data_IF_883544379865
#
_entry.id   IF_883544379865
#
_cell.length_a   1.000
_cell.length_b   1.000
_cell.length_c   1.000
_cell.angle_alpha   90.00
_cell.angle_beta   90.00
_cell.angle_gamma   90.00
#
_symmetry.space_group_name_H-M   'P 1'
#
loop_
_entity.id
_entity.type
_entity.pdbx_description
1 polymer ?
#
# COMPACT_ATOMS: atom_id res chain seq x y z
N UNK A 1 -3.90 9.13 26.52
CA UNK A 1 -2.89 10.06 26.43
C UNK A 1 -3.16 11.72 27.14
N UNK A 2 -2.52 11.95 27.63
CA UNK A 2 -2.46 13.58 28.42
C UNK A 2 -2.32 14.48 27.07
N UNK A 3 -2.81 14.94 26.43
CA UNK A 3 -2.64 16.30 25.06
C UNK A 3 -2.83 17.61 25.68
N UNK A 4 -1.92 17.77 24.88
CA UNK A 4 -1.83 19.43 25.21
C UNK A 4 -2.53 20.02 23.68
N UNK A 5 -4.04 20.84 23.69
CA UNK A 5 -5.04 21.27 22.86
C UNK A 5 -3.73 22.96 22.42
N UNK A 6 -3.45 22.47 20.74
CA UNK A 6 -2.70 23.47 19.85
C UNK A 6 -3.15 24.81 20.05
N UNK A 7 -3.10 26.04 20.59
CA UNK A 7 -3.78 26.95 20.63
C UNK A 7 -4.56 27.34 22.03
N UNK A 8 -4.75 26.46 22.61
CA UNK A 8 -5.52 26.60 23.94
C UNK A 8 -4.36 26.00 25.29
N UNK A 9 -5.03 26.84 26.38
CA UNK A 9 -4.02 26.93 27.41
C UNK A 9 -4.16 25.67 28.32
N UNK A 10 -3.23 25.01 29.24
CA UNK A 10 -2.94 24.01 30.10
C UNK A 10 -4.18 23.78 31.10
N UNK A 11 -5.12 24.23 30.89
CA UNK A 11 -6.38 23.82 31.50
C UNK A 11 -7.56 23.29 30.49
N UNK A 12 -6.87 23.24 29.86
CA UNK A 12 -7.99 22.52 28.63
C UNK A 12 -7.39 21.24 28.45
N UNK A 13 -6.16 20.93 28.87
CA UNK A 13 -5.55 19.73 28.74
C UNK A 13 -6.76 18.45 29.45
N UNK A 14 -6.47 17.51 28.56
CA UNK A 14 -7.59 16.67 28.65
C UNK A 14 -7.15 14.94 28.15
N UNK A 15 -7.65 13.92 28.96
CA UNK A 15 -6.82 12.58 28.43
C UNK A 15 -7.81 12.18 28.02
N UNK A 16 -7.31 11.95 26.38
CA UNK A 16 -7.91 11.45 25.48
C UNK A 16 -7.10 9.46 25.62
N UNK A 17 -8.34 8.61 24.84
CA UNK A 17 -7.96 7.06 24.21
C UNK A 17 -7.11 7.18 23.66
N UNK A 18 -6.89 6.13 23.21
CA UNK A 18 -6.41 5.83 21.76
C UNK A 18 -6.75 5.70 20.87
N UNK A 19 -8.05 5.76 20.61
CA UNK A 19 -9.11 5.25 19.76
C UNK A 19 -9.30 6.93 18.85
N UNK A 20 -9.06 8.01 20.55
CA UNK A 20 -9.37 9.40 19.75
C UNK A 20 -8.44 9.70 19.15
N UNK A 21 -7.03 9.40 19.38
CA UNK A 21 -5.43 9.55 18.67
C UNK A 21 -5.22 8.81 17.43
N UNK A 22 -5.80 7.94 17.54
CA UNK A 22 -5.73 6.93 15.99
C UNK A 22 -5.04 7.51 14.70
N UNK A 23 -5.72 8.95 14.21
CA UNK A 23 -5.11 9.89 13.70
C UNK A 23 -3.77 10.66 13.36
N UNK A 24 -3.39 10.54 14.71
CA UNK A 24 -2.22 11.01 15.26
C UNK A 24 -0.96 10.43 16.02
N UNK A 25 -0.65 8.96 15.02
CA UNK A 25 -0.17 7.90 16.05
C UNK A 25 1.66 8.43 15.77
N UNK A 26 1.60 8.85 14.59
CA UNK A 26 3.01 9.30 14.33
C UNK A 26 3.08 10.49 15.48
N UNK A 27 2.41 11.28 16.36
CA UNK A 27 2.62 12.49 17.00
C UNK A 27 2.96 11.60 18.65
N UNK A 28 1.90 10.81 18.60
CA UNK A 28 2.04 9.36 19.55
C UNK A 28 3.05 9.31 19.80
N UNK A 29 3.80 8.87 18.72
CA UNK A 29 5.13 8.00 18.84
C UNK A 29 6.68 8.67 18.86
N UNK A 30 6.56 10.09 18.58
CA UNK A 30 7.51 11.14 19.06
C UNK A 30 7.17 11.38 20.50
N UNK A 31 5.55 11.23 20.67
CA UNK A 31 5.83 11.39 22.14
C UNK A 31 6.78 10.20 22.85
N UNK A 32 6.26 9.23 22.83
CA UNK A 32 6.61 8.08 23.51
C UNK A 32 8.33 7.49 23.12
N UNK A 33 8.82 8.09 21.85
CA UNK A 33 10.37 8.41 22.03
C UNK A 33 11.10 9.39 22.87
N UNK A 34 10.47 10.59 22.85
CA UNK A 34 11.18 11.26 23.40
C UNK A 34 11.02 11.35 25.22
N UNK A 35 10.04 10.53 25.47
CA UNK A 35 9.83 10.38 27.07
C UNK A 35 10.24 9.17 27.53
N UNK A 36 10.88 8.42 26.59
CA UNK A 36 10.87 6.79 27.23
C UNK A 36 10.33 5.85 27.24
N UNK A 37 8.84 6.15 26.97
CA UNK A 37 7.72 5.63 26.83
C UNK A 37 7.97 4.34 26.71
N UNK A 38 7.30 3.22 27.66
CA UNK A 38 7.10 1.69 27.23
C UNK A 38 6.07 1.23 26.48
N UNK A 39 5.28 2.56 25.97
CA UNK A 39 4.48 2.54 25.02
C UNK A 39 4.64 2.19 23.66
N UNK A 40 6.06 2.70 23.34
CA UNK A 40 6.66 2.54 21.94
C UNK A 40 6.94 1.13 21.53
N UNK A 41 6.89 0.21 22.28
CA UNK A 41 7.02 -0.85 22.13
C UNK A 41 5.38 -1.52 21.59
N UNK A 42 4.84 -1.54 22.03
CA UNK A 42 3.43 -1.49 21.14
C UNK A 42 3.16 -0.94 20.26
N UNK A 43 3.52 0.18 19.90
CA UNK A 43 3.39 0.89 18.69
C UNK A 43 3.86 0.11 17.60
N UNK A 44 5.02 -0.27 17.60
CA UNK A 44 5.93 -0.91 16.87
C UNK A 44 5.53 -2.40 16.60
N UNK A 45 4.68 -2.93 17.92
CA UNK A 45 4.37 -4.44 17.85
C UNK A 45 2.82 -4.28 16.97
N UNK A 46 2.07 -3.20 16.85
CA UNK A 46 1.16 -3.20 16.41
C UNK A 46 1.44 -3.06 14.65
N UNK A 47 2.32 -1.93 14.48
CA UNK A 47 2.94 -1.95 13.10
C UNK A 47 3.44 -2.98 12.50
N UNK A 48 4.20 -3.80 12.69
CA UNK A 48 4.47 -5.47 12.67
C UNK A 48 3.32 -5.91 12.25
N UNK A 49 2.48 -6.01 12.88
CA UNK A 49 0.93 -6.50 12.90
C UNK A 49 0.58 -6.25 11.92
N UNK A 50 0.01 -5.12 11.36
CA UNK A 50 -0.79 -4.35 10.14
C UNK A 50 0.01 -5.00 9.03
N UNK A 51 1.42 -4.59 9.25
CA UNK A 51 2.32 -5.33 8.15
C UNK A 51 2.31 -6.88 7.73
N UNK A 52 2.08 -7.35 8.29
CA UNK A 52 1.73 -8.74 8.40
C UNK A 52 0.13 -9.58 8.44
N UNK A 53 -0.53 -8.15 8.00
CA UNK A 53 -2.16 -9.10 8.02
C UNK A 53 -1.88 -10.11 6.73
N UNK A 54 -2.95 -11.00 7.10
CA UNK A 54 -3.11 -12.45 6.28
C UNK A 54 -3.72 -12.11 4.44
N UNK A 55 -4.77 -11.27 4.44
CA UNK A 55 -5.56 -11.30 3.21
C UNK A 55 -4.50 -9.95 2.63
N UNK A 56 -4.07 -8.88 3.06
CA UNK A 56 -2.89 -7.87 2.38
C UNK A 56 -1.41 -7.82 3.16
N UNK A 57 -0.80 -8.31 2.87
CA UNK A 57 0.63 -8.62 3.91
C UNK A 57 1.44 -7.03 2.85
N UNK A 58 1.61 -6.44 3.84
CA UNK A 58 2.97 -5.25 3.16
C UNK A 58 3.80 -5.90 2.88
N UNK A 59 4.66 -5.97 1.42
CA UNK A 59 5.89 -6.86 0.87
C UNK A 59 6.65 -6.09 0.63
N UNK A 60 6.65 -4.50 1.12
CA UNK A 60 7.65 -3.74 0.97
C UNK A 60 8.39 -3.35 2.23
N UNK A 61 7.42 -3.71 3.29
CA UNK A 61 7.75 -3.46 4.80
C UNK A 61 8.45 -4.66 4.93
N UNK A 62 8.04 -5.75 4.53
CA UNK A 62 8.11 -7.95 5.09
C UNK A 62 9.90 -7.80 4.13
N UNK A 63 9.59 -7.42 2.87
CA UNK A 63 11.20 -7.35 2.54
C UNK A 63 12.10 -6.71 2.59
N UNK A 64 12.09 -5.53 3.56
CA UNK A 64 12.89 -5.01 4.26
C UNK A 64 13.74 -5.68 5.13
N UNK A 65 12.68 -6.38 5.83
CA UNK A 65 12.58 -6.68 7.32
C UNK A 65 13.45 -7.96 7.42
N UNK A 66 13.49 -8.92 6.14
CA UNK A 66 13.90 -10.11 5.81
C UNK A 66 15.05 -10.00 4.74
N UNK A 67 15.29 -8.63 4.53
CA UNK A 67 16.56 -8.63 3.42
C UNK A 67 16.16 -9.26 2.34
N UNK A 68 14.95 -9.11 1.71
CA UNK A 68 14.53 -9.80 0.41
C UNK A 68 15.08 -8.73 -0.50
N UNK A 69 15.62 -8.87 -1.67
CA UNK A 69 15.51 -8.04 -2.83
C UNK A 69 14.25 -8.26 -3.72
N UNK A 70 13.31 -7.44 -3.98
CA UNK A 70 12.53 -7.09 -5.12
C UNK A 70 13.33 -7.45 -6.35
N UNK A 71 13.25 -8.19 -7.11
CA UNK A 71 13.06 -8.31 -8.68
C UNK A 71 12.85 -6.94 -9.53
N UNK A 72 13.75 -6.77 -10.48
CA UNK A 72 13.75 -5.48 -11.39
C UNK A 72 12.13 -5.71 -11.99
N UNK A 73 11.96 -6.55 -12.53
CA UNK A 73 10.85 -6.38 -13.37
C UNK A 73 8.83 -6.40 -12.03
N UNK A 74 9.26 -6.32 -10.76
CA UNK A 74 8.62 -6.29 -9.24
C UNK A 74 7.71 -7.57 -9.46
N UNK A 75 8.02 -8.75 -10.02
CA UNK A 75 7.25 -9.82 -10.06
C UNK A 75 7.60 -10.47 -8.74
N UNK A 76 6.86 -11.00 -7.80
CA UNK A 76 6.90 -11.76 -6.59
C UNK A 76 5.86 -12.61 -6.32
N UNK A 77 6.75 -14.15 -6.09
CA UNK A 77 5.56 -15.22 -6.27
C UNK A 77 4.54 -15.04 -5.18
N UNK A 78 3.74 -15.68 -4.84
CA UNK A 78 3.22 -16.09 -3.82
C UNK A 78 3.82 -16.65 -2.41
N UNK A 79 4.80 -17.49 -2.67
CA UNK A 79 5.59 -18.21 -1.90
C UNK A 79 6.17 -17.35 -1.16
N UNK A 80 7.06 -17.05 -1.81
CA UNK A 80 8.09 -15.59 -1.59
C UNK A 80 7.25 -14.72 -0.43
N UNK A 81 6.20 -13.92 -0.96
CA UNK A 81 5.57 -13.19 0.46
C UNK A 81 4.84 -13.96 1.66
N UNK A 82 4.30 -15.34 1.46
CA UNK A 82 4.42 -16.36 2.95
C UNK A 82 5.14 -16.57 3.42
N UNK A 83 6.54 -16.96 2.77
CA UNK A 83 7.78 -17.13 3.68
C UNK A 83 8.16 -15.36 4.42
N UNK A 84 8.46 -15.03 3.48
CA UNK A 84 8.47 -13.25 4.47
C UNK A 84 7.89 -13.32 5.57
N UNK A 85 6.39 -13.20 5.29
CA UNK A 85 5.59 -13.15 6.15
C UNK A 85 5.80 -14.09 7.60
N UNK A 86 5.90 -15.48 7.25
CA UNK A 86 6.25 -16.64 8.57
C UNK A 86 7.43 -16.23 8.62
N UNK A 87 8.64 -15.18 8.60
CA UNK A 87 10.01 -15.24 9.13
C UNK A 87 9.50 -13.76 9.93
N UNK A 88 8.66 -12.86 9.74
CA UNK A 88 8.22 -11.41 10.35
C UNK A 88 7.03 -12.01 11.42
N UNK A 89 6.24 -12.57 11.30
CA UNK A 89 5.89 -13.41 12.54
C UNK A 89 6.79 -14.36 13.56
N UNK A 90 7.46 -14.61 12.84
CA UNK A 90 8.66 -15.43 15.05
C UNK A 90 9.14 -14.33 14.95
N UNK A 91 9.38 -12.84 14.58
CA UNK A 91 10.05 -12.21 14.92
C UNK A 91 9.04 -11.44 16.32
N UNK A 92 7.66 -11.52 15.48
CA UNK A 92 6.67 -10.75 16.86
C UNK A 92 7.28 -11.90 18.34
N UNK A 93 7.47 -13.06 18.41
CA UNK A 93 7.41 -13.59 19.11
C UNK A 93 8.30 -13.11 20.43
N UNK A 94 9.29 -12.31 20.05
CA UNK A 94 10.01 -11.69 21.15
C UNK A 94 10.75 -10.30 20.83
N UNK A 95 9.99 -9.29 21.62
CA UNK A 95 9.88 -7.81 21.45
C UNK A 95 11.18 -7.41 21.59
N UNK A 96 12.30 -8.34 22.21
CA UNK A 96 13.59 -7.27 22.50
C UNK A 96 14.44 -7.40 20.64
N UNK A 97 14.32 -8.30 20.14
CA UNK A 97 14.70 -9.12 18.77
C UNK A 97 13.89 -8.35 17.67
N UNK A 98 12.48 -7.67 17.96
CA UNK A 98 12.17 -6.89 17.12
C UNK A 98 12.17 -5.59 16.77
N UNK A 99 13.02 -5.35 18.30
CA UNK A 99 13.09 -3.73 18.39
C UNK A 99 14.61 -3.48 17.59
N UNK A 100 15.38 -4.33 17.72
CA UNK A 100 16.78 -3.75 17.19
C UNK A 100 16.78 -4.81 15.71
N UNK A 101 15.84 -5.37 15.39
CA UNK A 101 15.59 -5.86 13.70
C UNK A 101 14.94 -4.38 13.22
N UNK A 102 13.94 -3.56 13.87
CA UNK A 102 13.24 -2.44 13.14
C UNK A 102 14.34 -1.34 13.01
N UNK A 103 15.15 -1.25 14.15
CA UNK A 103 15.70 -0.17 14.71
C UNK A 103 17.38 -0.41 13.46
N UNK A 104 17.81 -1.54 13.07
CA UNK A 104 18.82 -1.75 12.06
C UNK A 104 18.42 -1.42 10.74
N UNK A 105 17.14 -1.78 9.99
CA UNK A 105 16.40 -2.16 9.36
C UNK A 105 15.70 0.10 8.79
N UNK A 106 15.51 0.06 9.46
CA UNK A 106 14.85 1.66 9.30
C UNK A 106 15.46 2.68 9.77
N UNK A 107 16.34 2.60 10.39
CA UNK A 107 17.20 3.59 11.08
C UNK A 107 16.79 4.34 12.39
N UNK A 108 15.01 4.41 12.36
CA UNK A 108 14.23 4.12 13.95
C UNK A 108 13.12 3.98 13.75
N UNK A 109 12.86 3.97 15.21
CA UNK A 109 11.26 3.51 15.26
C UNK A 109 9.99 4.25 14.57
N UNK A 110 10.58 5.88 14.64
CA UNK A 110 9.45 6.33 14.27
C UNK A 110 9.42 6.38 12.57
N UNK A 111 10.38 6.05 11.82
CA UNK A 111 10.29 6.10 10.10
C UNK A 111 9.99 4.74 10.10
N UNK A 112 10.00 3.95 10.72
CA UNK A 112 9.27 2.30 10.32
C UNK A 112 7.76 2.70 10.50
N UNK A 113 7.42 3.24 12.08
CA UNK A 113 5.69 2.90 11.85
C UNK A 113 5.20 4.37 11.14
N UNK A 114 5.72 5.23 10.75
CA UNK A 114 5.06 6.26 9.40
C UNK A 114 5.26 5.85 8.31
N UNK A 115 6.28 5.14 8.20
CA UNK A 115 6.57 4.30 6.88
C UNK A 115 4.92 2.79 6.71
N UNK A 116 4.75 2.36 7.54
CA UNK A 116 3.28 1.67 7.99
C UNK A 116 2.41 2.19 7.74
N UNK A 117 2.42 3.67 8.46
CA UNK A 117 1.11 4.12 8.17
C UNK A 117 0.45 4.77 6.39
N UNK A 118 1.76 5.76 6.39
CA UNK A 118 1.94 6.01 4.75
C UNK A 118 1.17 5.24 3.57
N UNK A 119 2.03 3.72 4.03
CA UNK A 119 1.28 2.33 3.03
C UNK A 119 -0.08 2.19 3.62
N UNK A 120 -0.22 1.83 4.88
CA UNK A 120 -1.66 1.73 4.77
C UNK A 120 -2.51 2.53 4.21
N UNK A 121 -2.49 3.85 3.99
CA UNK A 121 -3.31 4.97 3.20
C UNK A 121 -2.86 5.04 1.86
N UNK A 122 -1.90 4.44 1.45
CA UNK A 122 -1.09 3.99 0.30
C UNK A 122 -2.11 2.94 -0.41
N UNK A 123 -2.20 1.80 0.06
CA UNK A 123 -2.85 0.57 -0.23
C UNK A 123 -4.67 0.51 -0.67
N UNK A 124 -5.31 1.70 0.48
CA UNK A 124 -6.29 2.09 -0.23
C UNK A 124 -6.07 2.29 -1.50
N UNK A 125 -5.44 3.96 -1.59
CA UNK A 125 -5.66 4.68 -3.03
C UNK A 125 -4.99 3.39 -3.87
N UNK A 126 -4.20 2.77 -4.22
CA UNK A 126 -3.63 1.92 -5.32
C UNK A 126 -5.34 0.24 -5.24
N UNK A 127 -6.15 0.41 -4.38
CA UNK A 127 -6.83 -0.52 -4.46
C UNK A 127 -8.04 -0.06 -5.21
N UNK A 128 -8.41 1.48 -5.11
CA UNK A 128 -9.48 3.06 -5.69
C UNK A 128 -8.96 3.00 -7.11
N UNK A 129 -7.53 2.97 -7.68
CA UNK A 129 -6.97 3.18 -8.73
C UNK A 129 -7.41 2.13 -9.44
N UNK A 130 -6.66 0.75 -8.61
CA UNK A 130 -6.78 -0.62 -9.43
C UNK A 130 -8.81 -0.76 -9.37
N UNK A 131 -9.56 -0.76 -9.13
CA UNK A 131 -10.73 -0.43 -9.25
C UNK A 131 -11.42 0.43 -10.92
N UNK A 132 -11.00 1.42 -10.28
CA UNK A 132 -10.86 2.33 -11.69
C UNK A 132 -10.36 2.18 -12.76
N UNK A 133 -8.95 1.68 -13.11
CA UNK A 133 -8.76 0.79 -14.55
C UNK A 133 -9.80 -0.35 -14.29
N UNK A 134 -9.82 -1.69 -13.59
CA UNK A 134 -10.84 -2.42 -14.25
C UNK A 134 -12.25 -2.03 -14.67
N UNK A 135 -12.89 -1.25 -14.14
CA UNK A 135 -14.02 -0.84 -14.81
C UNK A 135 -13.81 0.24 -15.98
N UNK A 136 -13.06 0.67 -16.15
CA UNK A 136 -12.58 1.63 -17.21
C UNK A 136 -12.21 1.04 -18.17
N UNK A 137 -11.49 -0.30 -18.18
CA UNK A 137 -10.90 -1.48 -18.89
C UNK A 137 -12.22 -2.45 -19.70
N UNK A 138 -13.34 -2.45 -18.74
CA UNK A 138 -14.33 -3.20 -18.98
C UNK A 138 -14.13 -4.63 -18.14
N UNK A 139 -13.31 -4.72 -17.26
CA UNK A 139 -12.56 -6.10 -16.78
C UNK A 139 -13.41 -6.20 -15.52
N UNK A 140 -13.83 -5.29 -15.33
CA UNK A 140 -14.71 -5.75 -13.76
C UNK A 140 -16.40 -6.16 -13.88
N UNK A 141 -16.87 -6.31 -15.16
CA UNK A 141 -17.84 -7.33 -14.77
C UNK A 141 -18.09 -8.66 -14.78
N UNK A 142 -18.40 -9.51 -14.25
CA UNK A 142 -18.55 -11.10 -14.14
C UNK A 142 -19.10 -11.87 -15.47
N UNK A 143 -19.57 -11.33 -16.47
CA UNK A 143 -19.52 -11.81 -17.95
C UNK A 143 -18.40 -11.41 -18.61
N UNK A 144 -17.38 -10.76 -17.97
CA UNK A 144 -16.48 -10.36 -19.15
C UNK A 144 -15.43 -11.62 -19.49
N UNK A 145 -15.19 -11.97 -20.61
CA UNK A 145 -14.15 -12.60 -20.91
C UNK A 145 -12.26 -11.94 -21.11
N UNK A 146 -12.35 -10.48 -20.53
CA UNK A 146 -11.05 -9.96 -20.14
C UNK A 146 -10.93 -9.94 -18.86
N UNK A 147 -8.98 -10.21 -19.13
CA UNK A 147 -8.17 -10.40 -17.94
C UNK A 147 -8.77 -9.37 -16.65
N UNK A 148 -8.26 -9.61 -15.85
CA UNK A 148 -8.59 -8.69 -14.64
C UNK A 148 -6.92 -7.73 -14.80
N UNK A 149 -7.11 -6.67 -14.83
CA UNK A 149 -6.05 -6.09 -14.37
C UNK A 149 -6.10 -5.46 -12.96
N UNK A 150 -4.21 -5.96 -12.47
CA UNK A 150 -3.85 -5.59 -11.47
C UNK A 150 -2.84 -4.24 -10.97
N UNK A 151 -3.39 -4.04 -9.78
CA UNK A 151 -2.09 -3.10 -9.26
C UNK A 151 -1.73 -2.96 -8.28
N UNK A 152 0.17 -3.27 -7.89
CA UNK A 152 0.47 -3.23 -6.71
C UNK A 152 1.86 -2.48 -6.61
N UNK A 153 2.38 -2.01 -5.65
CA UNK A 153 3.29 -1.46 -5.17
C UNK A 153 3.77 -2.03 -4.13
N UNK A 154 4.71 -2.74 -4.17
CA UNK A 154 5.81 -3.42 -3.55
C UNK A 154 6.94 -3.26 -3.03
N UNK A 155 7.71 -1.75 -3.52
CA UNK A 155 8.77 -1.78 -3.51
C UNK A 155 9.14 0.07 -2.82
N UNK A 156 7.93 1.37 -3.34
CA UNK A 156 8.09 2.46 -2.83
C UNK A 156 6.81 3.25 -2.10
N UNK A 157 6.58 4.66 -1.88
CA UNK A 157 5.36 5.20 -1.68
C UNK A 157 4.50 5.83 -2.60
N UNK A 158 5.28 5.51 -4.00
CA UNK A 158 4.43 7.00 -5.10
C UNK A 158 3.11 5.95 -5.30
N UNK A 159 2.23 7.18 -5.33
CA UNK A 159 1.12 7.22 -5.51
C UNK A 159 1.12 7.00 -7.28
N UNK A 160 -0.52 6.71 -7.33
CA UNK A 160 -1.15 6.38 -8.69
C UNK A 160 -0.75 7.57 -9.57
N UNK A 161 -0.45 7.95 -10.90
CA UNK A 161 -0.31 9.23 -11.81
C UNK A 161 -1.35 9.93 -11.46
N UNK A 162 -1.04 11.30 -11.30
CA UNK A 162 -2.51 12.11 -10.92
C UNK A 162 -2.60 12.48 -13.17
N UNK A 163 -3.90 12.85 -12.75
CA UNK A 163 -4.70 13.06 -14.04
C UNK A 163 -4.44 12.06 -14.89
N UNK A 164 -4.06 10.93 -14.61
CA UNK A 164 -4.16 9.89 -15.55
C UNK A 164 -5.18 9.37 -15.86
N UNK A 165 -6.01 9.07 -17.34
CA UNK A 165 -7.16 8.78 -17.74
C UNK A 165 -7.19 7.36 -18.80
N UNK A 166 -7.44 6.39 -18.30
CA UNK A 166 -7.23 5.08 -18.89
C UNK A 166 -8.51 4.95 -19.74
N UNK A 167 -7.53 5.22 -21.31
CA UNK A 167 -8.65 4.79 -22.90
C UNK A 167 -8.26 3.30 -23.28
N UNK A 168 -9.02 2.92 -23.81
CA UNK A 168 -9.14 1.42 -24.53
C UNK A 168 -8.73 1.72 -26.04
N UNK A 169 -8.82 2.39 -26.50
CA UNK A 169 -9.08 2.71 -27.78
C UNK A 169 -8.30 4.11 -28.12
N UNK A 170 -7.93 4.50 -29.48
CA UNK A 170 -7.15 5.66 -29.68
C UNK A 170 -8.12 7.12 -29.82
N UNK A 171 -7.65 7.68 -29.21
CA UNK A 171 -7.94 9.18 -29.12
C UNK A 171 -7.37 9.91 -30.16
N UNK A 172 -8.17 10.30 -31.31
CA UNK A 172 -8.09 11.18 -32.56
C UNK A 172 -7.91 12.70 -32.01
N UNK A 173 -6.58 13.07 -32.10
CA UNK A 173 -6.35 14.49 -32.47
C UNK A 173 -6.80 14.80 -33.33
N UNK A 174 -7.14 17.10 -33.03
CA UNK A 174 -7.72 17.46 -33.89
C UNK A 174 -7.31 17.44 -35.75
N UNK A 175 -8.40 17.17 -35.94
CA UNK A 175 -8.74 17.13 -37.32
C UNK A 175 -7.99 15.70 -37.83
N UNK A 176 -8.12 14.78 -36.92
CA UNK A 176 -7.70 13.03 -37.41
C UNK A 176 -9.34 12.60 -37.28
N UNK A 177 -9.65 11.91 -38.51
CA UNK A 177 -10.79 10.98 -38.45
C UNK A 177 -10.26 9.59 -38.97
N UNK A 178 -11.15 8.35 -37.73
CA UNK A 178 -10.79 7.28 -38.03
C UNK A 178 -11.63 6.90 -38.59
N UNK A 179 -11.84 6.42 -39.78
CA UNK A 179 -13.17 5.61 -40.76
C UNK A 179 -13.65 4.81 -40.04
N UNK A 180 -14.60 4.48 -39.40
CA UNK A 180 -15.45 3.27 -38.57
C UNK A 180 -15.35 1.68 -39.30
N UNK A 181 -15.11 2.27 -40.88
CA UNK A 181 -15.14 0.74 -41.86
C UNK A 181 -13.96 0.71 -42.33
N UNK A 182 -13.00 -0.49 -42.55
CA UNK A 182 -11.78 -0.99 -43.39
C UNK A 182 -12.70 -0.96 -44.79
N UNK A 183 -11.91 0.01 -45.28
CA UNK A 183 -12.03 0.53 -46.83
C UNK A 183 -12.07 -1.14 -47.69
N UNK A 184 -11.69 -1.92 -47.64
CA UNK A 184 -11.58 -3.30 -48.07
C UNK A 184 -11.98 -4.18 -47.10
N UNK A 185 -12.65 -5.33 -47.38
CA UNK A 185 -12.91 -6.90 -46.32
C UNK A 185 -12.85 -7.90 -47.18
N UNK A 186 -13.00 -8.75 -46.69
CA UNK A 186 -12.72 -10.51 -46.59
C UNK A 186 -14.42 -10.12 -47.54
N UNK A 187 -14.44 -11.28 -49.03
CA UNK A 187 -15.67 -11.95 -49.01
C UNK A 187 -15.84 -13.61 -49.15
N UNK A 188 -14.96 -13.52 -47.75
CA UNK A 188 -14.97 -15.03 -47.65
C UNK A 188 -16.08 -15.51 -47.26
N UNK A 189 -16.96 -16.70 -47.54
CA UNK A 189 -18.58 -17.15 -46.65
C UNK A 189 -17.23 -17.31 -45.21
N UNK A 190 -16.04 -17.64 -45.47
CA UNK A 190 -15.43 -18.47 -44.04
C UNK A 190 -14.36 -18.18 -44.14
N UNK A 191 -14.10 -16.90 -43.52
CA UNK A 191 -12.69 -16.21 -43.35
C UNK A 191 -11.16 -17.05 -42.66
N UNK A 192 -11.88 -18.22 -41.71
CA UNK A 192 -10.69 -19.17 -41.87
C UNK A 192 -9.88 -20.43 -42.59
N UNK A 193 -10.70 -20.59 -44.30
CA UNK A 193 -10.52 -21.69 -44.93
C UNK A 193 -9.75 -20.99 -45.61
#
# INVERSE_FOLDING_TARGET
FFIKWKNWSSKFNSWETEESVQNCMSLVLDCCIRTNSSYRSNIVQRALHLACRAGDPDVAVLSRLCGFTVPDNGFIRKQEVADMRREVLKLLTNRSAQMVRVLKVFGSWESFCRLVEERQELAKTIRTWQLYIQVASGSYNTGSTKPLLRVENHVDQQAPPAGFVYIKDFLPGPGVEFPDDPKMGCSCEDCYQ
#
